data_IF_764231906409
#
_entry.id   IF_764231906409
#
_cell.length_a   1.000
_cell.length_b   1.000
_cell.length_c   1.000
_cell.angle_alpha   90.00
_cell.angle_beta   90.00
_cell.angle_gamma   90.00
#
_symmetry.space_group_name_H-M   'P 1'
#
loop_
_entity.id
_entity.type
_entity.pdbx_description
1 polymer ?
#
# COMPACT_ATOMS: atom_id res chain seq x y z
N UNK A 1 -2.30 -15.84 13.39
CA UNK A 1 -1.45 -14.60 13.20
C UNK A 1 -2.91 -13.88 13.62
N UNK A 2 -2.55 -13.19 15.14
CA UNK A 2 -3.53 -12.06 15.10
C UNK A 2 -3.13 -10.87 14.50
N UNK A 3 -4.06 -9.92 14.33
CA UNK A 3 -3.64 -8.53 14.03
C UNK A 3 -3.78 -7.81 14.75
N UNK A 4 -2.81 -6.57 15.12
CA UNK A 4 -2.98 -5.77 15.97
C UNK A 4 -4.56 -4.75 16.15
N UNK A 5 -4.65 -4.68 14.72
CA UNK A 5 -5.70 -3.56 14.13
C UNK A 5 -7.36 -4.50 14.89
N UNK A 6 -7.30 -5.84 14.84
CA UNK A 6 -8.20 -6.82 14.97
C UNK A 6 -8.64 -6.09 16.79
N UNK A 7 -7.57 -6.48 17.26
CA UNK A 7 -7.21 -6.21 18.60
C UNK A 7 -7.38 -5.44 19.10
N UNK A 8 -6.94 -3.77 18.85
CA UNK A 8 -6.74 -2.72 19.72
C UNK A 8 -7.91 -1.87 18.72
N UNK A 9 -9.31 -2.67 19.89
CA UNK A 9 -10.73 -1.75 19.37
C UNK A 9 -10.77 -0.81 20.38
N UNK A 10 -11.65 0.70 20.38
CA UNK A 10 -12.04 1.98 20.98
C UNK A 10 -12.02 0.79 22.04
N UNK A 11 -11.79 1.86 23.10
CA UNK A 11 -11.46 1.11 24.70
C UNK A 11 -10.80 0.24 25.12
N UNK A 12 -9.95 -0.01 24.29
CA UNK A 12 -8.58 -0.75 24.47
C UNK A 12 -7.54 -0.18 25.08
N UNK A 13 -6.58 -0.59 26.51
CA UNK A 13 -5.91 0.50 27.05
C UNK A 13 -4.33 0.11 26.11
N UNK A 14 -3.43 0.42 26.25
CA UNK A 14 -2.49 0.98 24.61
C UNK A 14 -1.61 -0.26 25.81
N UNK A 15 -1.26 -0.01 26.58
CA UNK A 15 -0.24 -1.49 27.65
C UNK A 15 -1.09 -2.82 27.39
N UNK A 16 -2.44 -2.88 27.36
CA UNK A 16 -3.17 -4.30 26.91
C UNK A 16 -2.48 -4.52 25.36
N UNK A 17 -2.61 -3.57 24.46
CA UNK A 17 -2.08 -4.11 22.93
C UNK A 17 -0.77 -4.46 23.30
N UNK A 18 -0.02 -3.05 23.94
CA UNK A 18 1.79 -3.82 24.11
C UNK A 18 1.86 -5.01 24.82
N UNK A 19 1.35 -5.42 25.59
CA UNK A 19 1.12 -7.22 26.20
C UNK A 19 1.05 -8.20 25.15
N UNK A 20 -0.09 -7.98 24.42
CA UNK A 20 -0.10 -9.23 23.56
C UNK A 20 0.64 -8.73 22.26
N UNK A 21 1.11 -7.70 22.05
CA UNK A 21 2.32 -7.25 20.87
C UNK A 21 3.34 -6.57 21.31
N UNK A 22 4.42 -7.42 21.78
CA UNK A 22 5.88 -6.36 22.48
C UNK A 22 6.29 -5.44 21.07
N UNK A 23 6.21 -6.09 20.02
CA UNK A 23 7.07 -5.35 18.82
C UNK A 23 6.30 -3.90 18.67
N UNK A 24 4.95 -3.75 19.27
CA UNK A 24 4.41 -1.95 19.17
C UNK A 24 4.63 -1.65 20.79
N UNK A 25 5.66 -0.32 20.52
CA UNK A 25 6.31 0.09 21.68
C UNK A 25 5.48 1.43 21.83
N UNK A 26 4.98 1.94 20.62
CA UNK A 26 4.19 3.44 20.47
C UNK A 26 2.91 3.51 20.47
N UNK A 27 2.23 3.92 21.21
CA UNK A 27 0.82 4.07 20.69
C UNK A 27 0.47 4.46 19.08
N UNK A 28 1.57 5.79 19.25
CA UNK A 28 1.27 6.50 17.65
C UNK A 28 1.13 5.01 16.57
N UNK A 29 1.92 3.90 16.97
CA UNK A 29 2.24 2.96 15.82
C UNK A 29 0.50 1.99 15.59
N UNK A 30 -0.17 2.44 16.71
CA UNK A 30 -1.33 1.57 16.29
C UNK A 30 -2.65 2.39 15.44
N UNK A 31 -2.37 3.24 15.87
CA UNK A 31 -2.94 4.70 14.77
C UNK A 31 -2.54 4.22 13.22
N UNK A 32 -1.11 4.54 13.27
CA UNK A 32 -0.46 4.06 11.94
C UNK A 32 -1.24 2.27 10.78
N UNK A 33 -1.04 1.75 12.33
CA UNK A 33 -1.78 0.60 11.99
C UNK A 33 -3.27 0.33 11.15
N UNK A 34 -4.01 1.37 11.89
CA UNK A 34 -5.56 1.60 11.44
C UNK A 34 -5.35 2.31 10.35
N UNK A 35 -4.64 3.12 9.88
CA UNK A 35 -4.73 3.75 8.62
C UNK A 35 -3.87 2.94 7.48
N UNK A 36 -2.93 2.13 7.62
CA UNK A 36 -2.58 1.20 7.19
C UNK A 36 -3.51 0.59 6.35
N UNK A 37 -4.58 -0.33 7.38
CA UNK A 37 -5.83 -1.58 6.96
C UNK A 37 -6.54 -0.28 6.46
N UNK A 38 -7.08 0.48 6.50
CA UNK A 38 -8.22 1.28 6.26
C UNK A 38 -8.06 2.09 5.06
N UNK A 39 -6.97 2.76 4.98
CA UNK A 39 -6.60 3.18 3.93
C UNK A 39 -6.25 2.71 2.57
N UNK A 40 -6.14 0.80 2.76
CA UNK A 40 -5.52 0.28 1.49
C UNK A 40 -3.78 0.62 1.41
N UNK A 41 -3.10 1.62 2.07
CA UNK A 41 -1.59 1.68 1.94
C UNK A 41 -0.46 0.72 2.02
N UNK A 42 -0.87 -0.43 1.90
CA UNK A 42 0.42 -1.36 2.01
C UNK A 42 1.42 -1.29 0.71
N UNK A 43 2.54 -1.41 0.45
CA UNK A 43 3.10 -1.54 -0.44
C UNK A 43 2.66 -2.26 -1.65
N UNK A 44 2.16 -3.83 -1.20
CA UNK A 44 2.02 -4.43 -2.32
C UNK A 44 0.40 -3.82 -2.80
N UNK A 45 -0.64 -3.57 -2.28
CA UNK A 45 -1.83 -2.88 -3.05
C UNK A 45 -1.29 -1.57 -3.89
N UNK A 46 -0.37 -0.85 -3.84
CA UNK A 46 0.37 0.24 -4.07
C UNK A 46 1.20 -0.40 -5.69
N UNK A 47 1.86 -1.19 -5.38
CA UNK A 47 2.51 -1.79 -6.84
C UNK A 47 1.89 -2.82 -7.72
N UNK A 48 0.49 -3.14 -6.79
CA UNK A 48 -0.28 -3.83 -7.59
C UNK A 48 -1.44 -2.80 -8.53
N UNK A 49 -1.77 -2.02 -8.23
CA UNK A 49 -2.06 -0.32 -8.96
C UNK A 49 -1.24 0.42 -9.62
N UNK A 50 0.20 0.54 -9.31
CA UNK A 50 1.29 0.57 -10.46
C UNK A 50 1.54 -0.54 -11.42
N UNK A 51 1.18 -1.72 -11.39
CA UNK A 51 0.98 -2.95 -12.17
C UNK A 51 0.12 -2.58 -13.16
N UNK A 52 -1.31 -2.63 -12.92
CA UNK A 52 -2.81 -2.35 -13.63
C UNK A 52 -2.54 -1.64 -14.21
N UNK A 53 -1.94 0.06 -13.85
CA UNK A 53 -1.88 1.12 -15.14
C UNK A 53 -0.71 1.19 -16.05
N UNK A 54 0.12 0.41 -15.55
CA UNK A 54 1.44 0.12 -16.27
C UNK A 54 0.91 -0.98 -17.72
N UNK A 55 -0.03 -1.70 -17.45
CA UNK A 55 -0.07 -2.58 -18.32
C UNK A 55 -0.88 -2.58 -18.88
N UNK A 56 -2.09 -1.48 -18.63
CA UNK A 56 -3.53 -0.57 -19.40
C UNK A 56 -2.27 0.22 -20.17
N UNK A 57 -1.70 0.90 -20.37
CA UNK A 57 -0.60 1.75 -20.94
C UNK A 57 0.05 0.87 -21.79
N UNK A 58 0.31 -0.08 -21.74
CA UNK A 58 1.30 -0.75 -22.53
C UNK A 58 0.15 -1.95 -23.44
N UNK A 59 -1.28 -2.19 -23.01
CA UNK A 59 -1.77 -2.63 -24.16
C UNK A 59 -2.37 -1.44 -25.18
N UNK A 60 -2.68 -0.60 -24.39
CA UNK A 60 -2.87 0.86 -25.37
C UNK A 60 -1.65 0.83 -26.74
N UNK A 61 -0.71 1.13 -25.73
CA UNK A 61 0.37 1.70 -27.08
C UNK A 61 0.67 0.10 -27.66
N UNK A 62 0.59 -1.55 -27.77
CA UNK A 62 0.43 -2.15 -28.38
C UNK A 62 -0.84 -2.17 -29.67
N UNK A 63 -2.23 -1.93 -29.40
CA UNK A 63 -3.32 -1.67 -29.79
C UNK A 63 -3.56 -0.80 -30.79
N UNK A 64 -2.24 0.34 -30.62
CA UNK A 64 -1.85 1.27 -31.82
C UNK A 64 -0.52 1.00 -32.49
N UNK A 65 -0.54 0.04 -32.57
CA UNK A 65 1.18 0.06 -33.34
C UNK A 65 2.08 0.88 -32.64
N UNK A 66 2.23 1.10 -31.39
CA UNK A 66 3.37 2.54 -30.62
C UNK A 66 4.08 1.00 -30.20
N UNK A 67 5.79 1.55 -30.53
CA UNK A 67 6.91 1.10 -30.23
C UNK A 67 6.57 1.63 -28.00
N UNK A 68 7.01 0.58 -27.74
CA UNK A 68 7.11 0.74 -26.31
C UNK A 68 8.57 0.09 -25.82
N UNK A 69 9.38 1.41 -25.14
CA UNK A 69 10.99 0.94 -24.86
C UNK A 69 10.79 0.55 -23.06
N UNK A 70 11.84 0.12 -22.47
CA UNK A 70 11.91 0.23 -20.97
C UNK A 70 11.81 1.70 -20.09
N UNK A 71 11.98 2.66 -21.29
CA UNK A 71 11.88 3.95 -20.58
C UNK A 71 10.70 4.73 -20.30
N UNK A 72 9.82 4.11 -21.09
CA UNK A 72 8.42 4.57 -21.39
C UNK A 72 7.41 3.83 -20.05
N UNK A 73 8.10 2.68 -20.10
CA UNK A 73 7.62 1.37 -18.59
C UNK A 73 7.88 2.17 -17.38
N UNK A 74 9.54 2.88 -17.25
CA UNK A 74 9.93 3.68 -15.90
C UNK A 74 9.20 4.61 -15.65
N UNK A 75 8.96 5.60 -16.76
CA UNK A 75 8.05 7.02 -17.09
C UNK A 75 6.71 6.45 -16.41
N UNK A 76 6.27 5.86 -17.23
CA UNK A 76 5.00 5.70 -16.31
C UNK A 76 4.46 5.22 -14.96
N UNK A 77 5.63 4.68 -14.55
CA UNK A 77 5.41 3.58 -13.04
C UNK A 77 5.62 4.96 -11.99
N UNK A 78 6.66 5.86 -13.11
CA UNK A 78 6.85 7.23 -12.01
C UNK A 78 6.51 8.38 -11.90
N UNK A 79 5.57 8.55 -12.98
CA UNK A 79 4.35 9.39 -12.79
C UNK A 79 3.34 8.77 -12.04
N UNK A 80 3.08 7.77 -12.30
CA UNK A 80 1.68 6.65 -11.22
C UNK A 80 2.42 7.35 -9.74
N UNK A 81 3.15 6.83 -9.44
CA UNK A 81 3.63 6.72 -8.24
C UNK A 81 3.64 8.20 -7.39
N UNK A 82 3.85 9.00 -8.64
CA UNK A 82 3.84 10.68 -7.30
C UNK A 82 2.92 11.14 -7.49
N UNK A 83 1.58 10.48 -7.76
CA UNK A 83 -0.16 10.37 -7.53
C UNK A 83 -0.42 9.94 -6.20
N UNK A 84 0.17 8.96 -5.70
CA UNK A 84 -0.32 8.01 -4.81
C UNK A 84 0.06 8.18 -3.43
#
# INVERSE_FOLDING_TARGET
MRKVVDFARPGTAFTTVQHAFSRVQYSIQSARFREYVQNDRNSRQKLSRLELFVLEKFKRARDTNLPVHNTDIRRWSLTQAAIE
#
